data_IF_841910278037
#
_entry.id   IF_841910278037
#
_cell.length_a   1.000
_cell.length_b   1.000
_cell.length_c   1.000
_cell.angle_alpha   90.00
_cell.angle_beta   90.00
_cell.angle_gamma   90.00
#
_symmetry.space_group_name_H-M   'P 1'
#
loop_
_entity.id
_entity.type
_entity.pdbx_description
1 polymer ?
#
# COMPACT_ATOMS: atom_id res chain seq x y z
N UNK A 1 8.28 15.11 -19.61
CA UNK A 1 9.25 14.06 -18.52
C UNK A 1 9.11 12.80 -18.95
N UNK A 2 9.90 11.78 -18.66
CA UNK A 2 9.34 10.25 -19.04
C UNK A 2 8.75 10.05 -18.41
N UNK A 3 7.56 8.99 -18.27
CA UNK A 3 6.42 8.31 -17.52
C UNK A 3 7.58 7.51 -16.59
N UNK A 4 6.77 7.52 -15.75
CA UNK A 4 7.28 6.30 -14.32
C UNK A 4 7.43 5.11 -14.60
N UNK A 5 8.79 4.43 -14.66
CA UNK A 5 7.70 3.09 -14.25
C UNK A 5 7.16 2.61 -13.30
N UNK A 6 6.15 1.50 -13.91
CA UNK A 6 4.79 1.11 -12.79
C UNK A 6 5.12 -0.37 -12.92
N UNK A 7 4.68 -0.82 -11.56
CA UNK A 7 5.64 -2.27 -11.21
C UNK A 7 4.23 -3.29 -11.66
N UNK A 8 3.20 -2.42 -11.88
CA UNK A 8 1.94 -3.45 -12.20
C UNK A 8 1.87 -3.69 -13.88
N UNK A 9 2.05 -2.50 -13.71
CA UNK A 9 1.40 -1.99 -15.56
C UNK A 9 2.80 -2.16 -16.46
N UNK A 10 2.88 -2.60 -17.67
CA UNK A 10 3.72 -2.31 -18.89
C UNK A 10 2.95 -0.84 -19.72
N UNK A 11 4.17 -0.34 -20.63
CA UNK A 11 3.92 0.82 -20.93
C UNK A 11 3.31 1.15 -21.86
N UNK A 12 2.37 -0.24 -22.19
CA UNK A 12 1.67 -0.06 -23.50
C UNK A 12 0.29 -0.65 -22.72
N UNK A 13 0.12 -0.17 -21.25
CA UNK A 13 -1.54 -0.46 -20.33
C UNK A 13 -1.15 -2.08 -19.69
N UNK A 14 -0.42 -2.92 -20.67
CA UNK A 14 -0.77 -4.29 -20.16
C UNK A 14 -0.14 -4.84 -18.26
N UNK A 15 -0.58 -5.38 -18.18
CA UNK A 15 -0.43 -6.08 -16.65
C UNK A 15 0.48 -7.22 -16.90
N UNK A 16 1.91 -6.56 -15.90
CA UNK A 16 2.76 -7.51 -15.94
C UNK A 16 3.06 -8.75 -15.70
N UNK A 17 3.16 -9.98 -16.33
CA UNK A 17 3.13 -11.55 -15.13
C UNK A 17 3.16 -11.67 -14.22
N UNK A 18 4.17 -11.36 -13.47
CA UNK A 18 3.99 -11.70 -11.92
C UNK A 18 2.69 -10.48 -10.93
N UNK A 19 2.63 -9.81 -11.57
CA UNK A 19 1.24 -9.19 -11.17
C UNK A 19 -0.01 -9.52 -11.18
N UNK A 20 0.02 -10.71 -12.51
CA UNK A 20 -1.27 -10.98 -12.93
C UNK A 20 -2.32 -11.44 -11.83
N UNK A 21 -2.41 -12.14 -10.75
CA UNK A 21 -2.85 -12.54 -9.97
C UNK A 21 -3.39 -11.92 -9.23
N UNK A 22 -2.74 -10.82 -8.55
CA UNK A 22 -2.96 -9.71 -7.77
C UNK A 22 -3.63 -8.68 -8.36
N UNK A 23 -3.60 -9.00 -9.81
CA UNK A 23 -4.53 -7.45 -10.60
C UNK A 23 -6.16 -8.13 -10.79
N UNK A 24 -5.78 -9.16 -11.40
CA UNK A 24 -7.60 -9.97 -10.86
C UNK A 24 -8.06 -10.47 -9.58
N UNK A 25 -7.82 -10.68 -8.44
CA UNK A 25 -7.54 -10.19 -7.17
C UNK A 25 -8.39 -8.77 -6.92
N UNK A 26 -7.66 -7.87 -7.12
CA UNK A 26 -8.05 -6.48 -6.84
C UNK A 26 -9.34 -6.18 -7.90
N UNK A 27 -9.48 -6.97 -9.03
CA UNK A 27 -10.84 -6.83 -9.89
C UNK A 27 -11.60 -7.69 -9.46
N UNK A 28 -11.80 -8.11 -8.58
CA UNK A 28 -13.30 -8.95 -7.96
C UNK A 28 -13.16 -8.23 -6.53
N UNK A 29 -12.48 -7.35 -5.71
CA UNK A 29 -12.70 -7.29 -4.31
C UNK A 29 -13.87 -6.23 -4.45
N UNK A 30 -14.90 -6.08 -3.91
CA UNK A 30 -15.61 -4.91 -3.25
C UNK A 30 -14.79 -3.88 -2.56
N UNK A 31 -15.15 -2.52 -3.25
CA UNK A 31 -14.54 -1.10 -2.24
C UNK A 31 -14.65 -1.35 -0.68
N UNK A 32 -15.66 -1.61 -0.46
CA UNK A 32 -15.71 -2.25 1.09
C UNK A 32 -14.91 -3.28 1.67
N UNK A 33 -14.67 -4.04 1.04
CA UNK A 33 -13.38 -5.11 1.57
C UNK A 33 -12.13 -4.57 1.72
N UNK A 34 -11.64 -3.79 0.49
CA UNK A 34 -10.16 -2.62 0.56
C UNK A 34 -10.31 -2.02 2.08
N UNK A 35 -11.32 -1.16 1.67
CA UNK A 35 -11.86 -0.16 3.18
C UNK A 35 -11.48 -0.53 4.45
N UNK A 36 -11.98 -2.02 4.70
CA UNK A 36 -12.30 -2.88 5.98
C UNK A 36 -11.00 -2.91 6.33
N UNK A 37 -9.86 -3.64 5.09
CA UNK A 37 -8.49 -4.40 5.27
C UNK A 37 -7.41 -2.96 5.54
N UNK A 38 -7.55 -1.92 5.01
CA UNK A 38 -7.13 -0.67 5.33
C UNK A 38 -7.41 -0.78 7.10
N UNK A 39 -8.72 -0.22 7.18
CA UNK A 39 -8.42 -0.23 8.39
C UNK A 39 -8.31 -1.17 9.76
N UNK A 40 -8.11 -2.27 9.46
CA UNK A 40 -7.81 -3.62 10.16
C UNK A 40 -6.50 -3.21 10.10
N UNK A 41 -5.64 -2.94 9.34
CA UNK A 41 -4.83 -2.52 9.47
C UNK A 41 -4.10 -1.55 10.32
N UNK A 42 -5.20 -0.21 10.34
CA UNK A 42 -4.42 1.08 11.00
C UNK A 42 -4.57 0.35 12.46
N UNK A 43 -5.83 -0.52 12.64
CA UNK A 43 -5.78 -0.64 14.53
C UNK A 43 -4.73 -1.38 14.84
N UNK A 44 -4.41 -2.66 13.77
CA UNK A 44 -2.95 -3.23 13.88
C UNK A 44 -1.92 -2.62 14.39
N UNK A 45 -1.56 -1.85 13.34
CA UNK A 45 -0.46 -0.66 13.76
C UNK A 45 -0.34 0.35 15.10
N UNK A 46 -1.64 0.85 15.31
CA UNK A 46 -2.04 1.32 16.63
C UNK A 46 -1.36 0.61 17.74
N UNK A 47 -2.24 -1.06 17.82
CA UNK A 47 -1.97 -1.99 18.88
C UNK A 47 -0.85 -2.45 18.90
N UNK A 48 0.03 -2.60 17.93
CA UNK A 48 1.64 -2.63 17.99
C UNK A 48 2.86 -1.96 18.52
N UNK A 49 1.88 -0.40 18.25
CA UNK A 49 2.67 0.80 19.17
C UNK A 49 4.07 0.99 17.86
N UNK A 50 4.50 0.60 16.60
CA UNK A 50 4.77 1.44 15.72
C UNK A 50 4.56 2.37 14.79
N UNK A 51 5.19 3.32 15.93
CA UNK A 51 5.09 4.87 15.66
C UNK A 51 6.50 5.38 15.22
N UNK A 52 6.93 6.29 14.71
CA UNK A 52 7.82 7.22 14.53
C UNK A 52 7.39 8.24 15.08
N UNK A 53 8.67 8.85 15.60
CA UNK A 53 8.89 10.33 16.16
C UNK A 53 8.87 11.23 14.95
N UNK A 54 8.35 12.45 15.12
CA UNK A 54 8.45 13.42 13.66
C UNK A 54 8.76 14.44 14.73
N UNK A 55 10.13 14.88 14.49
CA UNK A 55 10.82 15.53 14.96
C UNK A 55 10.84 17.37 14.29
N UNK A 56 9.99 18.08 14.85
CA UNK A 56 9.49 19.55 14.16
C UNK A 56 8.72 20.36 14.66
N UNK A 57 9.44 21.64 14.61
CA UNK A 57 8.46 23.02 15.18
C UNK A 57 8.24 22.82 17.19
N UNK A 58 8.78 21.96 17.90
CA UNK A 58 8.47 22.00 19.28
C UNK A 58 7.45 21.25 19.99
N UNK A 59 7.21 20.12 19.31
CA UNK A 59 6.43 19.06 19.75
C UNK A 59 6.76 17.53 19.29
N UNK A 60 7.01 16.79 20.26
CA UNK A 60 7.57 15.18 19.56
C UNK A 60 5.98 14.98 19.35
N UNK A 61 5.35 14.54 18.41
CA UNK A 61 4.11 14.24 17.51
C UNK A 61 4.67 12.85 17.21
N UNK A 62 4.08 11.68 18.42
CA UNK A 62 3.99 10.23 17.22
C UNK A 62 3.12 10.48 16.49
N UNK A 63 3.77 10.10 15.13
CA UNK A 63 2.63 10.04 14.06
C UNK A 63 2.28 7.96 13.51
N UNK A 64 1.69 7.64 13.08
CA UNK A 64 1.44 6.22 12.78
C UNK A 64 1.99 6.15 11.59
N UNK A 65 2.98 5.00 11.05
CA UNK A 65 3.03 4.74 9.75
C UNK A 65 2.47 4.79 8.77
N UNK A 66 2.27 5.01 7.98
CA UNK A 66 1.15 4.76 6.85
C UNK A 66 1.86 3.66 6.02
N UNK A 67 0.18 2.79 6.35
CA UNK A 67 0.38 1.14 5.69
C UNK A 67 -0.67 0.91 4.47
N UNK A 68 0.02 0.62 3.17
CA UNK A 68 -0.54 0.25 2.26
C UNK A 68 -1.01 -1.57 2.21
N UNK A 69 -2.14 -1.44 1.91
CA UNK A 69 -2.89 -2.94 2.16
C UNK A 69 -2.69 -3.91 0.52
N UNK A 70 -1.96 -3.14 -0.31
CA UNK A 70 -1.64 -3.65 -1.96
C UNK A 70 -0.26 -4.03 -1.76
N UNK A 71 0.26 -4.81 -1.79
CA UNK A 71 1.62 -5.73 -1.93
C UNK A 71 2.88 -4.95 -3.22
N UNK A 72 3.90 -4.40 -3.06
CA UNK A 72 4.66 -4.54 -3.85
C UNK A 72 5.30 -6.07 -4.20
N UNK A 73 4.87 -6.37 -5.37
CA UNK A 73 5.46 -7.73 -6.13
C UNK A 73 7.24 -7.88 -6.71
N UNK A 74 7.71 -8.50 -6.00
CA UNK A 74 9.31 -8.64 -6.41
C UNK A 74 8.99 -9.87 -7.63
N UNK A 75 9.94 -9.54 -8.89
CA UNK A 75 9.79 -10.72 -9.71
C UNK A 75 11.21 -11.72 -9.17
N UNK A 76 10.48 -12.86 -9.15
CA UNK A 76 12.31 -13.72 -9.44
C UNK A 76 12.75 -13.97 -10.16
#
# INVERSE_FOLDING_TARGET
MPTPYNEMYAADGSVRPHCRSLAEWLATQPPERIAQDRHAADLLFRKVGITFAVYGEGASTERLIPFDVVPHIIPG
#
